data_IF_811601825255
#
_entry.id   IF_811601825255
#
_cell.length_a   1.000
_cell.length_b   1.000
_cell.length_c   1.000
_cell.angle_alpha   90.00
_cell.angle_beta   90.00
_cell.angle_gamma   90.00
#
_symmetry.space_group_name_H-M   'P 1'
#
loop_
_entity.id
_entity.type
_entity.pdbx_description
1 polymer ?
#
# COMPACT_ATOMS: atom_id res chain seq x y z
N UNK A 1 7.84 -12.87 -19.89
CA UNK A 1 8.47 -11.82 -18.82
C UNK A 1 8.06 -12.28 -17.51
N UNK A 2 7.96 -12.15 -16.24
CA UNK A 2 8.28 -12.47 -15.29
C UNK A 2 6.75 -11.09 -15.12
N UNK A 3 5.83 -11.78 -14.32
CA UNK A 3 5.03 -10.85 -13.36
C UNK A 3 5.49 -10.18 -12.70
N UNK A 4 4.68 -9.33 -12.33
CA UNK A 4 5.07 -8.34 -11.05
C UNK A 4 5.29 -9.01 -9.58
N UNK A 5 4.44 -10.16 -9.13
CA UNK A 5 4.10 -10.63 -8.21
C UNK A 5 5.20 -12.04 -8.29
N UNK A 6 5.51 -12.65 -9.70
CA UNK A 6 6.88 -13.30 -9.43
C UNK A 6 8.19 -12.25 -9.12
N UNK A 7 8.59 -11.22 -9.99
CA UNK A 7 9.91 -10.08 -9.59
C UNK A 7 9.75 -9.67 -7.92
N UNK A 8 8.35 -9.49 -7.01
CA UNK A 8 8.40 -9.03 -6.11
C UNK A 8 8.73 -10.43 -4.72
N UNK A 9 8.51 -11.37 -5.12
CA UNK A 9 8.50 -12.59 -4.81
C UNK A 9 9.60 -13.39 -4.64
N UNK A 10 10.57 -13.11 -5.71
CA UNK A 10 12.21 -13.51 -5.93
C UNK A 10 12.89 -12.36 -5.36
N UNK A 11 12.54 -11.11 -4.91
CA UNK A 11 13.39 -10.22 -4.00
C UNK A 11 14.11 -10.58 -2.76
N UNK A 12 15.06 -10.11 -2.43
CA UNK A 12 15.75 -10.25 -1.13
C UNK A 12 15.33 -8.68 -0.37
N UNK A 13 14.28 -9.15 0.50
CA UNK A 13 14.00 -8.23 1.24
C UNK A 13 14.92 -7.70 2.89
N UNK A 14 15.21 -6.62 3.00
CA UNK A 14 16.00 -6.50 4.09
C UNK A 14 15.18 -6.31 5.24
N UNK A 15 15.54 -6.42 6.31
CA UNK A 15 14.56 -6.17 7.57
C UNK A 15 14.49 -4.39 7.62
N UNK A 16 13.24 -4.28 7.79
CA UNK A 16 12.51 -2.86 7.70
C UNK A 16 13.75 -2.09 8.77
N UNK A 17 14.24 -2.44 9.96
CA UNK A 17 15.49 -1.45 10.85
C UNK A 17 16.34 -1.61 10.33
N UNK A 18 17.07 -2.61 9.02
CA UNK A 18 18.50 -2.36 8.36
C UNK A 18 18.12 -0.96 7.40
N UNK A 19 16.61 -1.11 6.86
CA UNK A 19 16.27 -0.13 5.72
C UNK A 19 16.39 1.07 7.01
N UNK A 20 15.81 1.66 7.67
CA UNK A 20 15.52 2.50 8.74
C UNK A 20 17.09 3.19 8.92
N UNK A 21 17.61 2.61 9.52
CA UNK A 21 19.56 2.75 9.89
C UNK A 21 19.89 3.36 8.41
N UNK A 22 19.94 3.23 7.24
CA UNK A 22 20.24 3.83 6.12
C UNK A 22 19.66 5.18 6.62
N UNK A 23 18.99 5.83 7.06
CA UNK A 23 18.18 6.96 7.12
C UNK A 23 18.72 7.30 8.38
N UNK A 24 19.59 6.96 9.28
CA UNK A 24 19.75 7.18 10.85
C UNK A 24 18.72 6.88 11.90
N UNK A 25 17.75 6.69 11.76
CA UNK A 25 16.48 6.01 12.26
C UNK A 25 16.76 4.98 13.27
N UNK A 26 16.80 4.65 14.35
CA UNK A 26 16.71 3.46 15.35
C UNK A 26 15.81 2.88 15.66
N UNK A 27 16.11 1.89 16.17
CA UNK A 27 14.53 0.63 16.22
C UNK A 27 13.80 1.19 17.73
N UNK A 28 14.29 2.37 17.87
CA UNK A 28 13.61 2.77 19.02
C UNK A 28 12.35 3.72 18.79
N UNK A 29 12.86 4.37 16.99
CA UNK A 29 11.96 5.18 16.80
C UNK A 29 11.00 4.59 15.73
N UNK A 30 10.72 3.17 15.77
CA UNK A 30 9.84 2.07 15.06
C UNK A 30 8.94 1.45 16.19
N UNK A 31 7.88 1.54 15.59
CA UNK A 31 7.00 0.25 16.36
C UNK A 31 6.60 -0.96 14.84
N UNK A 32 7.31 -1.86 15.60
CA UNK A 32 7.24 -3.09 14.51
C UNK A 32 6.40 -3.90 13.91
N UNK A 33 6.06 -3.84 12.69
CA UNK A 33 4.99 -4.79 12.40
C UNK A 33 5.40 -5.98 11.48
N UNK A 34 5.88 -6.92 12.36
CA UNK A 34 6.80 -7.96 12.09
C UNK A 34 8.47 -7.91 11.23
N UNK A 35 8.73 -8.69 10.59
CA UNK A 35 10.16 -7.73 9.74
C UNK A 35 10.31 -7.06 8.89
N UNK A 36 9.90 -6.97 8.46
CA UNK A 36 10.02 -5.56 6.98
C UNK A 36 8.57 -4.66 6.86
N UNK A 37 7.69 -4.27 8.27
CA UNK A 37 7.23 -3.27 8.01
C UNK A 37 7.30 -2.83 9.44
N UNK A 38 6.96 -1.51 9.09
CA UNK A 38 7.21 -0.63 10.62
C UNK A 38 6.15 0.78 10.66
N UNK A 39 5.72 1.41 11.46
CA UNK A 39 5.67 2.65 11.88
C UNK A 39 6.66 3.65 12.50
N UNK A 40 6.40 4.60 12.61
CA UNK A 40 7.23 5.82 13.34
C UNK A 40 6.56 5.79 14.42
N UNK A 41 7.14 6.02 15.47
CA UNK A 41 6.69 6.07 17.14
C UNK A 41 6.52 7.90 17.04
N UNK A 42 5.40 8.21 17.75
CA UNK A 42 4.68 9.39 17.43
C UNK A 42 5.92 10.44 18.60
N UNK A 43 7.28 10.43 19.08
CA UNK A 43 8.16 10.57 19.81
C UNK A 43 9.46 11.33 18.68
N UNK A 44 9.39 10.04 17.75
CA UNK A 44 9.70 10.22 16.68
C UNK A 44 9.37 11.27 15.60
N UNK A 45 8.54 11.21 15.44
CA UNK A 45 7.70 12.12 14.08
C UNK A 45 7.41 13.60 14.87
N UNK A 46 7.39 13.83 15.88
CA UNK A 46 7.67 15.22 16.69
C UNK A 46 8.57 15.49 16.38
N UNK A 47 9.99 14.86 16.88
CA UNK A 47 11.55 15.45 16.80
C UNK A 47 11.59 16.19 15.11
N UNK A 48 10.58 15.75 13.95
CA UNK A 48 11.21 16.20 13.15
C UNK A 48 10.44 17.64 12.77
N UNK A 49 9.88 18.18 13.64
CA UNK A 49 9.01 19.74 13.51
C UNK A 49 10.21 20.59 13.44
N UNK A 50 11.13 20.21 14.15
CA UNK A 50 12.35 21.41 14.31
C UNK A 50 13.12 21.16 13.10
N UNK A 51 13.59 20.23 12.18
CA UNK A 51 14.51 19.92 11.44
C UNK A 51 14.05 20.61 9.56
N UNK A 52 14.84 21.29 9.03
CA UNK A 52 14.58 21.12 7.90
C UNK A 52 14.45 20.87 6.80
N UNK A 53 13.26 20.89 5.79
CA UNK A 53 12.64 20.38 5.24
C UNK A 53 13.29 20.38 4.09
N UNK A 54 13.18 18.89 3.33
CA UNK A 54 13.73 18.19 1.96
C UNK A 54 13.19 18.98 0.81
N UNK A 55 13.87 18.50 -0.03
CA UNK A 55 13.26 18.81 -1.27
C UNK A 55 11.95 17.95 -1.81
N UNK A 56 10.99 18.73 -1.93
CA UNK A 56 9.52 18.03 -2.61
C UNK A 56 9.65 17.84 -4.01
N UNK A 57 9.62 16.47 -4.28
CA UNK A 57 9.07 16.32 -5.86
C UNK A 57 7.75 15.32 -6.11
N UNK A 58 7.10 16.29 -6.67
CA UNK A 58 5.68 15.70 -6.73
C UNK A 58 5.14 15.05 -8.06
N UNK A 59 4.77 13.83 -8.37
CA UNK A 59 4.40 13.18 -9.53
C UNK A 59 2.94 13.36 -9.51
N UNK A 60 2.53 13.65 -10.81
CA UNK A 60 0.88 14.28 -11.00
C UNK A 60 1.18 13.20 -12.61
N UNK A 61 -0.44 13.48 -12.86
CA UNK A 61 -0.92 13.40 -14.50
C UNK A 61 -1.80 14.53 -14.35
N UNK A 62 -1.70 15.24 -16.14
CA UNK A 62 -2.65 15.96 -16.45
C UNK A 62 -4.44 15.11 -16.66
N UNK A 63 -4.47 13.94 -16.74
CA UNK A 63 -5.86 13.50 -17.03
C UNK A 63 -5.62 11.98 -16.22
N UNK A 64 -6.40 12.07 -15.69
CA UNK A 64 -6.99 10.40 -15.22
C UNK A 64 -6.96 9.34 -16.57
N UNK A 65 -6.39 8.47 -16.50
CA UNK A 65 -6.89 7.24 -17.52
C UNK A 65 -7.28 5.74 -16.71
N UNK A 66 -8.27 4.69 -17.81
CA UNK A 66 -8.66 3.65 -16.87
C UNK A 66 -7.56 2.91 -16.58
N UNK A 67 -6.03 3.01 -17.40
CA UNK A 67 -5.80 1.92 -17.24
C UNK A 67 -4.34 2.42 -15.90
N UNK A 68 -4.85 3.93 -16.02
CA UNK A 68 -3.70 4.25 -15.38
C UNK A 68 -2.35 5.19 -15.73
N UNK A 69 -1.69 5.92 -15.49
CA UNK A 69 -0.87 7.00 -15.48
C UNK A 69 0.78 6.74 -15.36
N UNK A 70 0.92 5.43 -14.47
CA UNK A 70 2.42 5.22 -14.15
C UNK A 70 2.94 6.24 -13.26
N UNK A 71 2.18 7.13 -12.51
CA UNK A 71 2.98 7.79 -11.36
C UNK A 71 3.22 7.14 -10.27
N UNK A 72 2.74 5.80 -9.75
CA UNK A 72 3.77 5.33 -8.38
C UNK A 72 4.49 4.64 -9.06
N UNK A 73 4.64 3.91 -10.32
CA UNK A 73 6.02 3.24 -11.04
C UNK A 73 7.00 4.20 -11.38
N UNK A 74 6.69 5.52 -11.54
CA UNK A 74 7.78 6.36 -12.35
C UNK A 74 8.45 6.95 -10.52
N UNK A 75 7.56 7.21 -9.43
CA UNK A 75 7.98 8.09 -8.45
C UNK A 75 8.73 6.89 -7.32
N UNK A 76 8.52 5.33 -7.83
CA UNK A 76 9.74 4.24 -7.45
C UNK A 76 10.72 4.44 -7.65
N UNK A 77 10.84 4.71 -9.35
CA UNK A 77 11.81 4.19 -10.11
C UNK A 77 12.87 5.37 -10.08
N UNK A 78 11.96 6.46 -9.93
CA UNK A 78 12.59 7.48 -9.61
C UNK A 78 13.40 8.06 -8.04
N UNK A 79 13.45 6.94 -7.16
CA UNK A 79 14.05 7.17 -6.33
C UNK A 79 15.15 6.08 -6.22
N UNK A 80 14.57 4.41 -6.76
CA UNK A 80 15.52 4.25 -7.05
C UNK A 80 16.51 4.70 -7.86
N UNK A 81 16.76 5.66 -8.66
CA UNK A 81 17.77 6.02 -9.26
C UNK A 81 18.31 6.86 -8.80
N UNK A 82 17.72 7.62 -7.57
CA UNK A 82 18.36 8.93 -6.52
C UNK A 82 19.10 7.80 -5.68
N UNK A 83 19.03 6.40 -5.52
CA UNK A 83 19.90 5.64 -4.25
C UNK A 83 21.19 5.13 -5.39
N UNK A 84 21.08 4.87 -6.31
CA UNK A 84 22.30 4.49 -7.36
C UNK A 84 22.90 5.71 -7.90
N UNK A 85 22.31 7.00 -7.29
CA UNK A 85 23.11 8.06 -7.34
C UNK A 85 23.78 8.55 -6.03
N UNK A 86 23.63 7.74 -4.95
CA UNK A 86 24.38 7.66 -3.61
C UNK A 86 23.59 8.92 -2.83
N UNK A 87 22.04 9.48 -3.53
CA UNK A 87 21.31 10.68 -3.24
C UNK A 87 20.03 9.60 -1.71
N UNK A 88 20.00 10.71 -0.14
CA UNK A 88 18.77 10.04 0.35
C UNK A 88 17.54 10.53 -0.35
N UNK A 89 17.18 9.74 -0.21
CA UNK A 89 15.46 9.62 -0.95
C UNK A 89 14.65 9.02 -0.36
N UNK A 90 13.34 9.58 0.38
CA UNK A 90 11.99 8.84 0.82
C UNK A 90 10.82 9.10 -0.18
N UNK A 91 10.23 8.18 -0.49
CA UNK A 91 8.60 8.21 -0.74
C UNK A 91 7.87 7.96 -0.29
N UNK A 92 6.38 8.88 -0.74
CA UNK A 92 5.73 9.35 0.25
C UNK A 92 4.46 8.73 -0.81
N UNK A 93 4.31 7.31 -0.97
CA UNK A 93 3.14 6.82 -1.62
C UNK A 93 1.02 6.70 -0.95
N UNK A 94 0.55 6.36 -2.16
CA UNK A 94 -0.85 6.55 -2.03
C UNK A 94 -1.28 4.76 -1.21
N UNK A 95 -1.55 5.16 -0.10
CA UNK A 95 -2.22 3.46 0.40
C UNK A 95 -3.29 3.19 -0.51
N UNK A 96 -2.97 1.65 -1.27
CA UNK A 96 -4.26 1.76 -2.24
C UNK A 96 -5.63 1.16 -1.10
N UNK A 97 -6.73 1.60 -1.93
CA UNK A 97 -7.96 1.30 -1.58
C UNK A 97 -8.07 -0.18 -1.89
N UNK A 98 -9.74 -0.92 -1.99
CA UNK A 98 -9.88 -2.06 -2.48
C UNK A 98 -9.76 -2.12 -3.86
N UNK A 99 -9.64 -0.93 -4.36
CA UNK A 99 -9.09 -1.51 -6.01
C UNK A 99 -8.10 -2.31 -6.61
N UNK A 100 -7.16 -2.67 -5.81
CA UNK A 100 -5.97 -3.38 -6.87
C UNK A 100 -6.74 -5.43 -6.43
N UNK A 101 -7.83 -4.99 -5.40
CA UNK A 101 -8.64 -6.58 -5.13
C UNK A 101 -9.93 -6.89 -5.97
N UNK A 102 -10.23 -5.34 -6.40
CA UNK A 102 -12.00 -5.06 -6.28
C UNK A 102 -12.31 -4.14 -7.60
N UNK A 103 -11.64 -4.05 -9.07
CA UNK A 103 -11.76 -3.22 -9.57
C UNK A 103 -10.77 -2.87 -10.72
N UNK A 104 -10.70 -2.17 -11.67
CA UNK A 104 -9.35 -1.62 -12.29
C UNK A 104 -7.94 -1.14 -12.13
N UNK A 105 -8.30 -0.13 -10.86
CA UNK A 105 -7.34 0.53 -10.22
C UNK A 105 -6.09 -0.17 -9.93
N UNK A 106 -4.82 0.39 -10.42
CA UNK A 106 -3.50 -0.51 -9.89
C UNK A 106 -3.25 -0.33 -8.71
N UNK A 107 -2.34 -1.31 -7.54
CA UNK A 107 -2.23 -1.07 -6.82
C UNK A 107 -0.99 -0.16 -6.08
N UNK A 108 -1.12 0.19 -5.36
CA UNK A 108 0.27 1.75 -4.73
C UNK A 108 1.50 0.47 -4.30
N UNK A 109 2.21 -0.68 -5.11
CA UNK A 109 3.36 -1.00 -4.92
C UNK A 109 4.23 -0.78 -5.89
N UNK A 110 3.57 -0.32 -7.20
CA UNK A 110 4.59 0.23 -8.36
C UNK A 110 4.35 -1.25 -9.14
N UNK A 111 5.35 -1.64 -10.05
CA UNK A 111 5.19 -2.85 -11.17
C UNK A 111 6.48 -3.06 -11.62
N UNK A 112 6.65 -4.27 -12.18
CA UNK A 112 7.82 -4.39 -12.61
C UNK A 112 8.94 -4.36 -11.81
N UNK A 113 10.20 -4.01 -12.60
CA UNK A 113 11.46 -3.69 -11.04
C UNK A 113 11.25 -2.65 -10.23
N UNK A 114 10.15 -1.75 -10.55
CA UNK A 114 9.96 -0.50 -9.77
C UNK A 114 9.07 -0.66 -8.67
N UNK A 115 9.36 -1.63 -7.94
CA UNK A 115 8.13 -2.09 -6.98
C UNK A 115 8.17 -1.63 -5.25
N UNK A 116 8.10 -1.51 -4.63
CA UNK A 116 7.91 -1.75 -3.13
C UNK A 116 7.41 -2.97 -2.66
N UNK A 117 8.27 -3.62 -1.94
CA UNK A 117 8.27 -4.84 -1.00
C UNK A 117 8.23 -4.68 0.49
N UNK A 118 7.39 -5.62 1.12
CA UNK A 118 6.49 -6.87 0.63
C UNK A 118 4.61 -6.31 -0.39
N UNK A 119 4.61 -6.88 -1.25
CA UNK A 119 3.82 -6.08 -2.65
C UNK A 119 2.32 -7.09 -1.92
N UNK A 120 2.11 -7.73 -1.15
CA UNK A 120 0.74 -8.27 -1.01
C UNK A 120 0.37 -7.47 0.15
N UNK A 121 0.93 -7.19 0.78
CA UNK A 121 0.97 -6.65 2.33
C UNK A 121 0.52 -5.10 2.41
N UNK A 122 1.17 -4.52 1.07
CA UNK A 122 1.24 -2.79 1.15
C UNK A 122 -0.05 -2.94 0.30
N UNK A 123 -0.55 -3.69 -0.75
CA UNK A 123 -1.89 -3.78 -1.46
C UNK A 123 -3.15 -4.25 -0.64
N UNK A 124 -2.85 -4.69 -0.07
CA UNK A 124 -3.86 -5.22 1.14
C UNK A 124 -4.37 -4.61 2.41
N UNK A 125 -3.51 -4.85 3.08
CA UNK A 125 -3.86 -4.06 4.65
C UNK A 125 -2.86 -4.28 5.65
N UNK A 126 -2.01 -3.04 5.39
CA UNK A 126 -1.00 -2.63 6.00
C UNK A 126 -0.81 -2.72 7.73
N UNK A 127 -2.09 -2.57 8.30
CA UNK A 127 -2.06 -2.16 9.86
C UNK A 127 -3.15 -2.26 10.33
N UNK A 128 -3.33 -3.92 10.04
CA UNK A 128 -4.14 -4.81 11.16
C UNK A 128 -5.65 -4.96 10.75
N UNK A 129 -5.51 -6.06 11.94
CA UNK A 129 -6.84 -7.20 11.56
C UNK A 129 -8.16 -6.82 11.44
N UNK A 130 -8.27 -5.50 12.64
CA UNK A 130 -9.50 -4.94 12.94
C UNK A 130 -9.84 -4.04 11.08
N UNK A 131 -8.93 -3.47 10.80
CA UNK A 131 -9.59 -2.80 9.29
C UNK A 131 -9.88 -3.59 8.26
N UNK A 132 -8.90 -5.08 8.17
CA UNK A 132 -8.85 -6.36 7.52
C UNK A 132 -10.24 -6.65 7.58
N UNK A 133 -10.84 -7.50 8.59
CA UNK A 133 -12.25 -8.23 9.17
C UNK A 133 -13.35 -6.70 8.63
N UNK A 134 -12.97 -5.75 9.01
CA UNK A 134 -13.93 -4.88 8.67
C UNK A 134 -14.54 -4.50 7.10
N UNK A 135 -13.49 -4.32 6.26
CA UNK A 135 -13.47 -4.32 5.13
C UNK A 135 -14.17 -5.78 4.31
N UNK A 136 -13.89 -6.93 5.18
CA UNK A 136 -14.00 -8.18 4.44
C UNK A 136 -15.29 -8.00 4.62
N UNK A 137 -16.37 -7.59 5.84
CA UNK A 137 -17.71 -8.20 6.25
C UNK A 137 -18.21 -7.02 5.34
N UNK A 138 -17.93 -5.61 5.38
CA UNK A 138 -18.49 -4.80 4.30
C UNK A 138 -18.49 -5.03 2.86
N UNK A 139 -17.69 -5.72 2.42
CA UNK A 139 -17.55 -6.42 0.61
C UNK A 139 -18.48 -7.42 1.06
N UNK A 140 -18.23 -8.14 2.07
CA UNK A 140 -19.42 -9.31 1.47
C UNK A 140 -21.14 -8.88 2.19
N UNK A 141 -21.49 -7.90 2.73
CA UNK A 141 -21.98 -6.99 2.90
C UNK A 141 -23.11 -6.43 1.42
N UNK A 142 -21.94 -6.10 1.30
CA UNK A 142 -22.47 -4.76 0.09
C UNK A 142 -22.62 -5.92 -1.39
N UNK A 143 -21.77 -7.24 -1.38
CA UNK A 143 -22.01 -8.32 -2.50
C UNK A 143 -23.17 -8.87 -2.13
N UNK A 144 -23.86 -9.39 -1.29
CA UNK A 144 -24.99 -9.39 -0.81
C UNK A 144 -26.26 -8.94 -0.52
N UNK A 145 -26.27 -7.83 -0.64
CA UNK A 145 -27.21 -6.52 -0.99
C UNK A 145 -27.44 -6.69 -2.68
N UNK A 146 -26.32 -6.63 -3.12
CA UNK A 146 -26.22 -5.83 -4.93
C UNK A 146 -27.13 -7.39 -5.42
N UNK A 147 -26.24 -8.89 -4.87
CA UNK A 147 -26.77 -9.92 -5.20
C UNK A 147 -28.61 -10.22 -5.30
N UNK A 148 -29.16 -9.74 -4.02
CA UNK A 148 -31.00 -9.47 -3.70
C UNK A 148 -31.63 -8.46 -4.91
N UNK A 149 -30.75 -7.21 -5.05
CA UNK A 149 -31.30 -6.69 -5.81
C UNK A 149 -31.28 -7.01 -6.66
N UNK A 150 -30.20 -7.55 -7.39
CA UNK A 150 -29.91 -7.85 -8.95
C UNK A 150 -30.83 -9.48 -9.58
N UNK A 151 -31.24 -9.54 -8.79
CA UNK A 151 -32.41 -10.79 -8.88
C UNK A 151 -32.31 -11.82 -8.00
N UNK A 152 -31.23 -11.98 -7.38
CA UNK A 152 -31.33 -13.03 -6.45
C UNK A 152 -31.40 -14.30 -6.58
N UNK A 153 -30.28 -14.64 -8.02
CA UNK A 153 -30.60 -16.43 -8.39
C UNK A 153 -30.21 -17.08 -7.34
N UNK A 154 -29.21 -17.18 -6.18
CA UNK A 154 -29.22 -17.82 -5.10
C UNK A 154 -30.42 -18.53 -4.15
N UNK A 155 -31.31 -17.54 -4.43
CA UNK A 155 -32.67 -17.60 -3.34
C UNK A 155 -32.12 -17.56 -2.19
N UNK A 156 -31.43 -16.37 -1.69
CA UNK A 156 -31.60 -16.08 -0.28
C UNK A 156 -32.48 -15.93 0.44
N UNK A 157 -32.91 -16.44 1.33
CA UNK A 157 -33.85 -16.33 2.39
C UNK A 157 -33.82 -14.99 3.14
N UNK A 158 -34.43 -13.95 2.48
CA UNK A 158 -34.59 -12.43 3.03
C UNK A 158 -34.88 -12.66 4.37
N UNK A 159 -35.79 -13.24 4.70
CA UNK A 159 -36.24 -12.91 5.67
C UNK A 159 -36.28 -13.61 7.29
N UNK A 160 -34.43 -14.05 6.68
CA UNK A 160 -33.65 -14.41 8.43
C UNK A 160 -32.64 -13.84 8.17
N UNK A 161 -32.81 -12.63 7.72
CA UNK A 161 -31.70 -11.64 7.11
C UNK A 161 -31.83 -10.47 8.79
N UNK A 162 -30.82 -10.32 9.92
CA UNK A 162 -31.00 -9.54 11.06
C UNK A 162 -31.16 -8.14 11.01
N UNK A 163 -31.33 -7.48 9.74
CA UNK A 163 -31.77 -6.59 9.46
C UNK A 163 -33.09 -5.95 9.98
N UNK A 164 -33.47 -5.64 11.30
CA UNK A 164 -34.79 -5.45 11.67
C UNK A 164 -34.21 -3.89 11.68
#
# INVERSE_FOLDING_TARGET
>A
MKTDIQIAQESTMLPIKDVAANYGITEDDLELYGKYKAKFSDEFMNSLDEKPDGKLVLMTAINPTPAGEGKTTTSIGLAQAFEKLGKKSVLALREPSLGPCFGIKGGAAGGGYSQVVPMEDLNLHFTGDFHAITSANNLLAALLDNHIQQGNELRIDTSRSEER
#
